data_IF_882320813791
#
_entry.id   IF_882320813791
#
_cell.length_a   1.000
_cell.length_b   1.000
_cell.length_c   1.000
_cell.angle_alpha   90.00
_cell.angle_beta   90.00
_cell.angle_gamma   90.00
#
_symmetry.space_group_name_H-M   'P 1'
#
loop_
_entity.id
_entity.type
_entity.pdbx_description
1 polymer ?
#
# COMPACT_ATOMS: atom_id res chain seq x y z
N UNK A 1 -1.31 27.73 -15.11
CA UNK A 1 -2.80 27.23 -14.67
C UNK A 1 -2.02 26.43 -13.31
N UNK A 2 -1.23 27.45 -12.88
CA UNK A 2 -1.03 27.01 -11.27
C UNK A 2 -2.12 27.30 -10.02
N UNK A 3 -3.04 27.59 -10.19
CA UNK A 3 -4.38 27.88 -9.71
C UNK A 3 -4.79 27.58 -8.11
N UNK A 4 -4.41 25.95 -8.55
CA UNK A 4 -4.77 25.05 -7.89
C UNK A 4 -4.04 25.00 -6.37
N UNK A 5 -3.11 25.48 -5.81
CA UNK A 5 -2.39 25.25 -4.54
C UNK A 5 -2.30 27.00 -4.51
N UNK A 6 -2.90 28.02 -4.82
CA UNK A 6 -3.18 29.46 -3.60
C UNK A 6 -4.72 29.43 -3.60
N UNK A 7 -4.60 29.19 -2.53
CA UNK A 7 -5.96 30.14 -1.35
C UNK A 7 -6.14 29.16 0.09
N UNK A 8 -5.68 29.97 1.50
CA UNK A 8 -6.22 29.71 2.43
C UNK A 8 -7.65 29.78 2.80
N UNK A 9 -8.68 28.40 2.77
CA UNK A 9 -9.84 28.58 3.13
C UNK A 9 -10.44 27.23 3.66
N UNK A 10 -10.76 27.61 4.95
CA UNK A 10 -11.34 26.53 6.04
C UNK A 10 -12.27 25.61 4.54
N UNK A 11 -11.93 24.43 5.03
CA UNK A 11 -13.02 22.62 5.06
C UNK A 11 -14.52 23.03 5.26
N UNK A 12 -15.18 23.79 4.56
CA UNK A 12 -16.51 23.57 4.73
C UNK A 12 -17.16 22.29 3.38
N UNK A 13 -17.25 21.56 3.99
CA UNK A 13 -17.81 20.17 3.25
C UNK A 13 -18.97 20.59 2.51
N UNK A 14 -19.05 20.96 1.23
CA UNK A 14 -20.22 21.25 0.09
C UNK A 14 -20.38 20.27 -0.72
N UNK A 15 -21.27 18.68 -1.11
CA UNK A 15 -21.79 18.11 -1.85
C UNK A 15 -21.25 18.59 -3.50
N UNK A 16 -20.72 18.74 -3.93
CA UNK A 16 -20.17 18.80 -5.16
C UNK A 16 -18.84 19.94 -4.85
N UNK A 17 -18.19 19.88 -4.25
CA UNK A 17 -17.26 20.70 -4.12
C UNK A 17 -15.84 19.49 -4.20
N UNK A 18 -14.88 19.85 -5.61
CA UNK A 18 -13.63 19.32 -5.86
C UNK A 18 -13.25 19.24 -4.54
N UNK A 19 -12.41 17.83 -4.18
CA UNK A 19 -11.33 18.28 -3.25
C UNK A 19 -9.93 18.63 -3.50
N UNK A 20 -9.71 20.01 -3.15
CA UNK A 20 -8.07 20.58 -2.42
C UNK A 20 -7.79 19.75 -1.36
N UNK A 21 -6.14 19.88 -1.92
CA UNK A 21 -5.16 19.15 -0.96
C UNK A 21 -4.57 20.28 -0.13
N UNK A 22 -4.26 19.48 0.99
CA UNK A 22 -3.30 20.43 1.22
C UNK A 22 -2.44 21.24 0.98
N UNK A 23 -1.80 22.85 1.69
CA UNK A 23 -0.75 23.60 0.49
C UNK A 23 0.37 22.77 0.51
N UNK A 24 1.15 22.93 -0.79
CA UNK A 24 2.22 22.68 -0.88
C UNK A 24 3.63 21.96 0.29
N UNK A 25 3.36 23.15 0.52
CA UNK A 25 4.67 22.93 1.77
C UNK A 25 4.16 22.66 2.95
N UNK A 26 2.93 22.51 3.16
CA UNK A 26 2.53 21.44 4.63
C UNK A 26 2.61 19.72 4.30
N UNK A 27 2.38 19.73 2.80
CA UNK A 27 2.68 18.55 2.40
C UNK A 27 4.05 17.87 1.77
N UNK A 28 5.31 18.97 1.83
CA UNK A 28 6.50 18.85 1.62
C UNK A 28 6.91 18.33 2.92
N UNK A 29 6.32 18.69 4.27
CA UNK A 29 6.57 18.71 5.49
C UNK A 29 6.48 17.48 6.41
N UNK A 30 5.44 17.05 5.49
CA UNK A 30 4.55 15.91 5.95
C UNK A 30 5.45 14.48 5.88
N UNK A 31 5.59 14.65 4.24
CA UNK A 31 6.79 13.46 3.38
C UNK A 31 7.52 13.83 2.90
N UNK A 32 8.43 12.39 2.81
CA UNK A 32 10.10 12.28 2.32
C UNK A 32 9.87 13.01 1.06
N UNK A 33 9.19 13.76 0.03
CA UNK A 33 9.22 14.50 -1.07
C UNK A 33 9.52 15.82 -1.33
N UNK A 34 10.01 16.17 -2.29
CA UNK A 34 10.29 17.32 -2.70
C UNK A 34 9.15 18.38 -3.24
N UNK A 35 8.73 19.65 -2.95
CA UNK A 35 7.38 20.05 -3.33
C UNK A 35 7.62 19.91 -5.36
N UNK A 36 9.04 19.79 -5.68
CA UNK A 36 8.56 19.72 -7.05
C UNK A 36 8.13 17.98 -7.60
N UNK A 37 8.24 17.20 -6.28
CA UNK A 37 8.12 16.00 -7.03
C UNK A 37 6.27 15.53 -6.73
N UNK A 38 6.20 15.94 -5.29
CA UNK A 38 4.80 16.38 -5.07
C UNK A 38 3.81 17.28 -6.34
N UNK A 39 4.33 17.91 -6.57
CA UNK A 39 3.43 18.53 -7.78
C UNK A 39 3.31 17.78 -9.38
N UNK A 40 4.21 16.81 -9.64
CA UNK A 40 4.21 15.69 -10.86
C UNK A 40 3.28 14.80 -10.45
N UNK A 41 3.64 14.28 -9.31
CA UNK A 41 2.52 13.41 -8.39
C UNK A 41 1.15 14.34 -8.34
N UNK A 42 0.50 15.05 -8.13
CA UNK A 42 -0.81 15.74 -8.66
C UNK A 42 -1.10 15.55 -9.86
N UNK A 43 -0.25 16.02 -10.24
CA UNK A 43 -0.36 16.24 -12.00
C UNK A 43 -1.44 15.10 -12.39
N UNK A 44 -0.34 13.98 -12.13
CA UNK A 44 -0.41 12.61 -12.51
C UNK A 44 -2.37 12.35 -12.31
N UNK A 45 -1.92 12.11 -10.58
CA UNK A 45 -3.24 11.45 -9.92
C UNK A 45 -4.44 12.54 -10.73
N UNK A 46 -4.45 13.53 -10.80
CA UNK A 46 -5.76 14.58 -11.21
C UNK A 46 -6.15 13.90 -12.48
N UNK A 47 -4.79 13.76 -13.54
CA UNK A 47 -5.41 13.20 -14.53
C UNK A 47 -5.99 11.75 -14.85
N UNK A 48 -5.70 10.89 -14.04
CA UNK A 48 -6.69 9.66 -13.78
C UNK A 48 -7.77 9.83 -12.87
N UNK A 49 -7.66 10.92 -11.78
CA UNK A 49 -8.83 10.99 -10.84
C UNK A 49 -8.92 12.88 -10.65
N UNK A 50 -9.50 13.10 -12.04
CA UNK A 50 -10.50 14.55 -12.27
C UNK A 50 -10.95 14.82 -10.96
N UNK A 51 -11.94 14.17 -9.88
CA UNK A 51 -12.79 14.79 -8.96
C UNK A 51 -11.79 14.96 -7.61
N UNK A 52 -9.98 14.67 -7.89
CA UNK A 52 -9.67 14.53 -6.65
C UNK A 52 -9.69 13.81 -5.74
N UNK A 53 -10.48 12.32 -5.90
CA UNK A 53 -10.64 11.53 -4.53
C UNK A 53 -11.00 9.83 -5.71
N UNK A 54 -10.47 9.13 -5.23
CA UNK A 54 -10.39 7.26 -6.15
C UNK A 54 -11.15 6.44 -5.23
N UNK A 55 -12.15 6.04 -5.32
CA UNK A 55 -12.57 4.92 -4.86
C UNK A 55 -12.27 3.43 -5.57
N UNK A 56 -12.47 2.42 -5.01
CA UNK A 56 -11.65 1.35 -5.25
C UNK A 56 -11.87 0.60 -6.46
N UNK A 57 -12.69 0.73 -7.18
CA UNK A 57 -12.90 0.21 -8.84
C UNK A 57 -12.04 1.39 -9.69
N UNK A 58 -11.86 2.39 -9.34
CA UNK A 58 -10.90 3.25 -9.95
C UNK A 58 -9.61 2.99 -9.59
N UNK A 59 -9.16 2.44 -8.68
CA UNK A 59 -7.77 2.25 -7.60
C UNK A 59 -7.12 0.84 -8.62
N UNK A 60 -8.23 -0.05 -8.67
CA UNK A 60 -7.95 -1.43 -9.18
C UNK A 60 -7.96 -0.87 -10.81
N UNK A 61 -8.68 -0.62 -11.66
CA UNK A 61 -8.41 -0.23 -12.88
C UNK A 61 -6.83 0.45 -13.08
N UNK A 62 -6.46 1.64 -12.32
CA UNK A 62 -5.44 2.23 -12.48
C UNK A 62 -3.79 1.63 -12.14
N UNK A 63 -4.35 0.01 -11.02
CA UNK A 63 -3.20 -0.55 -10.80
C UNK A 63 -3.03 -1.28 -11.75
N UNK A 64 -4.00 -2.06 -12.03
CA UNK A 64 -3.79 -3.23 -12.96
C UNK A 64 -3.16 -2.81 -14.46
N UNK A 65 -2.69 -1.45 -14.88
CA UNK A 65 -2.16 -0.52 -16.11
C UNK A 65 -0.83 -1.08 -15.55
N UNK A 66 -0.31 -1.10 -14.54
CA UNK A 66 0.59 -1.09 -13.94
C UNK A 66 1.43 -2.70 -14.46
N UNK A 67 0.66 -3.99 -14.09
CA UNK A 67 0.61 -4.95 -14.19
C UNK A 67 -0.25 -5.75 -15.27
N UNK A 68 0.12 -5.73 -16.62
CA UNK A 68 -0.60 -6.29 -17.75
C UNK A 68 -0.62 -7.89 -17.77
N UNK A 69 0.65 -8.52 -17.11
CA UNK A 69 0.81 -9.74 -17.03
C UNK A 69 -0.35 -10.54 -16.23
N UNK A 70 -0.61 -10.27 -15.52
CA UNK A 70 -1.16 -10.68 -14.17
C UNK A 70 -2.74 -10.20 -13.75
N UNK A 71 -3.11 -10.97 -12.82
CA UNK A 71 -4.43 -10.42 -11.83
C UNK A 71 -4.21 -9.54 -10.88
N UNK A 72 -4.60 -8.43 -11.20
CA UNK A 72 -4.31 -7.42 -10.19
C UNK A 72 -5.17 -7.09 -8.59
N UNK A 73 -6.24 -7.74 -9.31
CA UNK A 73 -7.73 -7.09 -8.69
C UNK A 73 -7.51 -7.18 -7.28
N UNK A 74 -7.39 -8.84 -6.64
CA UNK A 74 -7.00 -9.17 -5.62
C UNK A 74 -5.92 -8.19 -4.77
N UNK A 75 -4.86 -8.00 -5.49
CA UNK A 75 -3.84 -7.19 -4.45
C UNK A 75 -3.94 -5.76 -4.35
N UNK A 76 -5.08 -5.09 -5.60
CA UNK A 76 -4.93 -3.84 -5.34
C UNK A 76 -6.21 -3.58 -4.39
N UNK A 77 -7.14 -4.80 -4.21
CA UNK A 77 -7.96 -4.79 -3.23
C UNK A 77 -7.51 -4.28 -1.68
N UNK A 78 -6.30 -5.25 -1.40
CA UNK A 78 -5.90 -5.37 -0.18
C UNK A 78 -5.32 -4.03 0.05
N UNK A 79 -4.18 -3.73 -1.09
CA UNK A 79 -3.73 -2.69 -1.05
C UNK A 79 -4.17 -1.19 -0.51
N UNK A 80 -5.53 -1.03 -1.60
CA UNK A 80 -6.45 0.17 -1.20
C UNK A 80 -7.55 -0.60 0.10
N UNK A 81 -7.46 -1.12 0.86
CA UNK A 81 -7.94 -1.29 1.85
C UNK A 81 -6.97 -0.81 3.02
N UNK A 82 -5.68 -0.81 3.13
CA UNK A 82 -4.96 -0.39 3.93
C UNK A 82 -4.67 1.03 3.74
N UNK A 83 -4.73 1.41 2.47
CA UNK A 83 -4.52 3.05 2.62
C UNK A 83 -5.65 4.01 2.05
N UNK A 84 -7.37 3.66 2.54
CA UNK A 84 -8.34 4.53 1.96
C UNK A 84 -8.26 5.12 3.24
N UNK A 85 -9.41 6.19 3.13
CA UNK A 85 -10.19 7.15 4.18
C UNK A 85 -10.50 6.16 5.57
N UNK A 86 -10.75 5.86 6.38
CA UNK A 86 -11.81 4.36 7.31
C UNK A 86 -13.32 5.11 6.76
N UNK A 87 -13.61 6.90 7.17
CA UNK A 87 -15.01 7.04 7.47
C UNK A 87 -15.49 7.06 5.90
N UNK A 88 -14.40 7.38 4.99
CA UNK A 88 -14.97 7.79 3.45
C UNK A 88 -15.10 6.77 2.27
N UNK A 89 -14.19 5.68 2.65
CA UNK A 89 -14.04 4.60 1.76
C UNK A 89 -13.28 4.88 0.56
N UNK A 90 -12.66 6.16 0.50
CA UNK A 90 -12.34 6.92 -0.80
C UNK A 90 -10.61 6.84 -0.49
N UNK A 91 -9.80 7.07 -1.47
CA UNK A 91 -8.50 7.34 -1.11
C UNK A 91 -8.48 8.69 -1.95
N UNK A 92 -8.14 10.10 -0.95
CA UNK A 92 -7.18 11.81 -1.60
C UNK A 92 -6.18 11.48 -1.76
N UNK A 93 -5.66 12.76 -2.61
CA UNK A 93 -4.09 12.50 -3.08
C UNK A 93 -2.81 12.91 -1.58
N UNK A 94 -3.76 13.56 -0.74
CA UNK A 94 -2.95 13.26 0.55
C UNK A 94 -2.23 12.09 0.92
N UNK A 95 -3.41 11.16 1.71
CA UNK A 95 -3.42 9.66 1.59
C UNK A 95 -2.63 8.69 0.71
N UNK A 96 -3.11 9.04 -0.74
CA UNK A 96 -1.62 8.22 -1.52
C UNK A 96 -0.50 8.95 -1.08
N UNK A 97 -0.27 10.27 -1.30
CA UNK A 97 0.94 10.56 -0.93
C UNK A 97 1.57 10.27 -0.07
N UNK A 98 1.34 10.06 1.49
CA UNK A 98 1.27 9.96 3.13
C UNK A 98 1.83 8.10 2.53
N UNK A 99 0.89 7.10 2.22
CA UNK A 99 1.62 5.80 1.32
C UNK A 99 2.86 5.91 0.92
N UNK A 100 3.32 6.61 -0.21
CA UNK A 100 4.00 6.18 -0.97
C UNK A 100 5.41 7.27 -0.01
N UNK A 101 4.97 8.05 0.38
CA UNK A 101 5.92 8.50 1.58
C UNK A 101 6.51 7.66 2.60
N UNK A 102 5.88 6.69 2.87
CA UNK A 102 6.02 5.71 4.02
C UNK A 102 6.71 4.66 3.26
N UNK A 103 5.90 4.22 2.13
CA UNK A 103 6.83 3.14 1.64
C UNK A 103 7.81 2.95 0.67
N UNK A 104 8.15 3.93 0.03
CA UNK A 104 9.03 4.41 -0.83
C UNK A 104 9.81 4.79 -0.37
N UNK A 105 10.41 6.39 0.94
CA UNK A 105 11.18 6.63 1.14
C UNK A 105 11.57 6.55 2.94
N UNK A 106 10.51 6.07 3.72
CA UNK A 106 9.77 5.98 4.75
C UNK A 106 11.22 5.03 6.13
N UNK A 107 10.99 4.89 6.74
CA UNK A 107 12.36 4.15 7.61
C UNK A 107 11.54 2.45 7.59
N UNK A 108 12.59 1.39 8.07
CA UNK A 108 12.18 0.27 8.14
C UNK A 108 11.69 -0.15 9.06
N UNK A 109 10.83 0.76 9.92
CA UNK A 109 9.95 0.52 11.14
C UNK A 109 8.50 0.96 10.07
N UNK A 110 8.57 2.10 9.80
CA UNK A 110 7.21 2.30 8.89
C UNK A 110 6.88 1.38 7.42
N UNK A 111 7.63 0.81 6.69
CA UNK A 111 7.75 -0.39 5.93
C UNK A 111 7.02 -1.16 6.25
N UNK A 112 7.87 -1.71 7.43
CA UNK A 112 7.47 -3.06 8.34
C UNK A 112 5.64 -2.95 9.18
N UNK A 113 5.29 -1.98 9.53
CA UNK A 113 4.00 -1.53 9.75
C UNK A 113 2.90 -1.54 8.81
N UNK A 114 3.50 -0.97 7.55
CA UNK A 114 2.82 -1.17 6.01
C UNK A 114 2.45 -2.52 5.81
N UNK A 115 3.87 -3.18 5.48
CA UNK A 115 3.30 -4.36 5.18
C UNK A 115 2.54 -5.46 5.92
N UNK A 116 2.73 -5.36 7.82
CA UNK A 116 1.78 -5.94 8.76
C UNK A 116 0.20 -5.53 8.34
N UNK A 117 -0.31 -4.05 8.13
CA UNK A 117 -1.47 -3.45 7.75
C UNK A 117 -1.93 -3.97 6.85
N UNK A 118 -0.84 -4.48 5.53
CA UNK A 118 -1.45 -5.09 4.23
C UNK A 118 -2.24 -6.76 4.52
N UNK A 119 -0.98 -7.23 5.48
CA UNK A 119 -1.61 -8.56 5.82
C UNK A 119 -2.66 -9.08 6.89
N UNK A 120 -2.74 -7.69 7.43
CA UNK A 120 -4.04 -7.78 8.84
C UNK A 120 -5.33 -7.23 8.34
N UNK A 121 -5.88 -8.04 7.30
CA UNK A 121 -7.12 -7.50 6.52
C UNK A 121 -7.99 -7.22 7.42
N UNK A 122 -8.31 -7.81 8.35
CA UNK A 122 -9.41 -7.72 9.04
C UNK A 122 -9.52 -6.27 10.19
N UNK A 123 -8.24 -5.85 10.57
CA UNK A 123 -7.68 -4.84 11.25
C UNK A 123 -7.49 -5.29 13.08
N UNK A 124 -7.57 -6.49 13.44
CA UNK A 124 -8.03 -6.81 14.56
C UNK A 124 -6.34 -6.48 15.11
N UNK A 125 -5.14 -6.24 14.69
CA UNK A 125 -3.67 -6.41 15.06
C UNK A 125 -3.09 -7.42 14.83
N UNK A 126 -3.26 -8.50 14.50
CA UNK A 126 -2.58 -9.59 14.63
C UNK A 126 -3.02 -10.35 12.98
N UNK A 127 -1.96 -11.20 12.56
CA UNK A 127 -2.10 -11.79 10.97
C UNK A 127 -2.05 -13.43 11.41
N UNK A 128 -3.64 -13.84 10.89
CA UNK A 128 -3.69 -15.06 10.74
C UNK A 128 -3.13 -15.67 9.69
N UNK A 129 -3.21 -17.11 9.81
CA UNK A 129 -2.91 -18.02 8.27
C UNK A 129 -3.35 -17.72 6.98
N UNK A 130 -5.09 -17.69 7.26
CA UNK A 130 -5.60 -17.49 6.33
C UNK A 130 -5.59 -16.10 5.51
N UNK A 131 -5.37 -15.35 6.24
CA UNK A 131 -5.50 -13.84 5.84
C UNK A 131 -3.89 -13.32 5.47
N UNK A 132 -2.75 -14.12 5.95
CA UNK A 132 -1.08 -14.37 5.24
C UNK A 132 -1.80 -15.35 3.72
N UNK A 133 -2.31 -15.76 3.97
CA UNK A 133 -2.65 -17.11 2.41
C UNK A 133 -3.65 -16.21 1.06
N UNK A 134 -4.52 -15.24 1.63
CA UNK A 134 -4.93 -14.19 1.16
C UNK A 134 -4.21 -13.15 0.21
N UNK A 135 -3.03 -13.05 0.82
CA UNK A 135 -2.64 -11.93 0.25
C UNK A 135 -1.78 -12.12 -0.40
N UNK A 136 -0.83 -13.69 0.03
CA UNK A 136 -0.07 -14.48 -1.26
C UNK A 136 -0.45 -14.63 -1.99
N UNK A 137 -1.69 -15.04 -2.00
CA UNK A 137 -2.57 -15.73 -3.65
C UNK A 137 -2.53 -14.64 -4.45
N UNK A 138 -3.38 -13.80 -3.77
CA UNK A 138 -3.10 -12.29 -4.95
C UNK A 138 -1.72 -11.82 -5.18
N UNK A 139 -0.77 -11.83 -4.82
CA UNK A 139 0.41 -11.95 -5.08
C UNK A 139 0.93 -12.73 -6.32
N UNK A 140 0.31 -13.92 -5.61
CA UNK A 140 0.99 -14.88 -7.54
C UNK A 140 0.07 -14.63 -8.59
N UNK A 141 -1.53 -14.14 -8.26
CA UNK A 141 -2.01 -13.89 -9.08
C UNK A 141 -1.40 -12.77 -10.04
N UNK A 142 -0.84 -11.47 -8.93
CA UNK A 142 -0.73 -10.50 -10.01
C UNK A 142 0.57 -10.89 -10.44
N UNK A 143 1.76 -11.47 -10.22
CA UNK A 143 2.51 -12.08 -10.70
C UNK A 143 2.67 -12.70 -11.84
N UNK A 144 1.40 -13.78 -12.20
CA UNK A 144 0.94 -14.27 -13.06
C UNK A 144 2.05 -14.96 -13.84
N UNK A 145 1.29 -14.92 -15.25
CA UNK A 145 2.53 -15.55 -16.17
C UNK A 145 3.94 -14.94 -16.27
N UNK A 146 4.73 -13.90 -15.50
CA UNK A 146 5.89 -13.44 -15.04
C UNK A 146 6.54 -14.04 -14.59
N UNK A 147 5.55 -14.92 -13.44
CA UNK A 147 6.54 -16.27 -12.33
C UNK A 147 6.75 -17.00 -13.24
N UNK A 148 8.17 -17.73 -13.10
CA UNK A 148 8.67 -18.56 -13.96
C UNK A 148 9.50 -19.20 -12.53
N UNK A 149 8.56 -20.81 -12.44
CA UNK A 149 7.47 -21.73 -12.67
C UNK A 149 6.61 -21.46 -12.39
N UNK A 150 5.29 -21.67 -13.38
CA UNK A 150 4.16 -21.52 -13.08
C UNK A 150 3.51 -22.16 -11.46
N UNK A 151 3.15 -20.93 -10.88
CA UNK A 151 2.85 -21.01 -9.21
C UNK A 151 1.88 -21.80 -8.94
N UNK A 152 1.88 -22.82 -8.73
CA UNK A 152 0.11 -23.61 -8.39
C UNK A 152 -0.14 -22.96 -7.21
N UNK A 153 -1.39 -23.32 -7.02
CA UNK A 153 -2.07 -22.57 -5.67
C UNK A 153 -1.43 -23.79 -4.15
N UNK A 154 -1.22 -25.05 -4.48
CA UNK A 154 -0.21 -25.90 -3.49
C UNK A 154 1.00 -25.24 -2.93
N UNK A 155 1.70 -24.33 -3.89
CA UNK A 155 2.56 -24.51 -3.62
C UNK A 155 2.37 -22.73 -2.48
N UNK A 156 1.57 -22.38 -3.05
CA UNK A 156 1.17 -21.00 -2.17
C UNK A 156 1.01 -21.33 -0.62
N UNK A 157 0.37 -22.46 -0.40
CA UNK A 157 0.12 -22.76 0.87
C UNK A 157 0.78 -23.57 1.60
N UNK A 158 2.15 -24.08 0.73
CA UNK A 158 2.84 -25.07 1.14
C UNK A 158 4.63 -23.62 1.99
N UNK A 159 4.04 -22.50 1.05
CA UNK A 159 5.17 -21.26 1.28
C UNK A 159 4.31 -20.87 2.65
N UNK A 160 3.02 -20.25 2.59
CA UNK A 160 2.74 -19.73 3.59
C UNK A 160 2.82 -20.49 5.26
N UNK A 161 2.69 -21.87 5.08
CA UNK A 161 2.64 -22.65 6.01
C UNK A 161 4.42 -22.92 6.97
N UNK A 162 5.36 -22.40 5.72
CA UNK A 162 6.61 -22.49 6.14
C UNK A 162 7.06 -21.34 6.55
N UNK A 163 6.71 -20.23 6.13
CA UNK A 163 6.90 -18.90 6.60
C UNK A 163 6.10 -18.57 7.59
N UNK A 164 4.76 -19.00 7.97
CA UNK A 164 3.88 -19.05 9.53
C UNK A 164 4.58 -19.45 10.50
N UNK A 165 5.11 -20.52 9.96
CA UNK A 165 5.75 -21.28 11.02
C UNK A 165 7.06 -20.75 11.66
N UNK A 166 7.79 -20.18 10.93
CA UNK A 166 8.71 -19.31 11.02
C UNK A 166 8.99 -17.93 12.20
N UNK A 167 7.31 -17.18 11.60
CA UNK A 167 6.84 -16.14 12.54
C UNK A 167 5.97 -16.21 13.77
N UNK A 168 5.48 -16.95 13.60
CA UNK A 168 4.28 -17.94 14.87
C UNK A 168 5.74 -18.41 15.73
N UNK A 169 6.43 -17.66 17.00
CA UNK A 169 7.27 -17.94 17.47
C UNK A 169 6.84 -19.21 18.83
N UNK A 170 5.75 -18.59 18.89
CA UNK A 170 4.66 -19.13 20.16
C UNK A 170 3.90 -19.83 20.19
N UNK A 171 3.68 -20.13 18.75
CA UNK A 171 2.47 -21.29 18.50
C UNK A 171 1.30 -20.90 18.77
N UNK A 172 0.60 -19.94 19.03
CA UNK A 172 -0.66 -19.40 19.14
C UNK A 172 -1.68 -19.29 17.78
N UNK A 173 -1.15 -19.00 16.70
CA UNK A 173 -1.97 -19.31 15.72
C UNK A 173 -1.79 -18.14 14.95
N UNK A 174 -1.21 -17.33 15.27
CA UNK A 174 -1.22 -15.65 14.34
C UNK A 174 -0.07 -15.08 15.00
N UNK A 175 0.48 -14.46 14.01
CA UNK A 175 1.67 -13.23 13.79
C UNK A 175 1.37 -12.12 14.07
N UNK A 176 1.94 -11.65 14.95
CA UNK A 176 1.92 -10.34 15.92
C UNK A 176 2.76 -9.27 14.93
N UNK A 177 2.82 -8.18 15.22
CA UNK A 177 4.09 -6.79 14.35
C UNK A 177 5.37 -7.35 15.24
N UNK A 178 5.43 -7.17 16.45
CA UNK A 178 6.83 -7.73 17.10
C UNK A 178 7.36 -9.44 16.73
N UNK A 179 6.46 -10.21 16.19
CA UNK A 179 7.11 -11.26 15.63
C UNK A 179 7.61 -11.30 14.30
N UNK A 180 6.70 -10.40 13.21
CA UNK A 180 7.08 -9.88 11.87
C UNK A 180 8.55 -9.33 12.14
N UNK A 181 8.29 -8.08 12.95
CA UNK A 181 9.68 -7.57 12.78
C UNK A 181 10.84 -8.12 13.46
N UNK A 182 10.82 -9.39 14.30
CA UNK A 182 12.13 -10.27 14.38
C UNK A 182 12.43 -11.14 13.61
N UNK A 183 11.17 -11.72 13.07
CA UNK A 183 11.66 -12.54 12.01
C UNK A 183 12.27 -11.95 11.08
N UNK A 184 11.81 -10.62 9.90
CA UNK A 184 12.40 -10.12 9.53
C UNK A 184 13.80 -9.22 9.49
N UNK A 185 14.06 -9.22 11.53
CA UNK A 185 15.70 -8.86 11.52
C UNK A 185 16.45 -10.32 11.89
N UNK A 186 15.80 -11.09 11.26
CA UNK A 186 16.75 -12.43 11.36
C UNK A 186 17.39 -12.81 9.98
N UNK A 187 16.73 -12.07 8.96
CA UNK A 187 17.50 -12.55 7.51
C UNK A 187 17.64 -11.14 7.03
N UNK A 188 19.00 -11.06 6.48
CA UNK A 188 19.86 -10.00 5.81
C UNK A 188 19.23 -9.79 4.48
N UNK A 189 18.42 -10.52 3.99
CA UNK A 189 17.83 -10.70 2.63
C UNK A 189 16.50 -10.16 2.76
N UNK A 190 15.25 -10.57 3.80
CA UNK A 190 14.25 -9.59 3.26
C UNK A 190 14.84 -7.82 3.98
N UNK A 191 15.71 -7.79 4.65
CA UNK A 191 15.96 -6.30 5.36
C UNK A 191 16.79 -6.00 3.99
N UNK A 192 17.62 -6.09 3.11
CA UNK A 192 17.87 -5.85 1.97
C UNK A 192 16.16 -5.12 0.77
N UNK A 193 15.36 -6.25 0.94
CA UNK A 193 14.20 -6.48 -0.18
C UNK A 193 13.44 -5.46 0.34
N UNK A 194 13.24 -5.05 2.21
CA UNK A 194 12.47 -3.31 2.19
C UNK A 194 13.18 -2.26 2.18
N UNK A 195 14.66 -2.47 1.50
CA UNK A 195 15.44 -1.25 1.64
C UNK A 195 14.90 -1.55 0.05
N UNK A 196 15.10 -1.88 -0.36
CA UNK A 196 14.67 -1.69 -2.17
C UNK A 196 13.32 -1.43 -2.74
N UNK A 197 12.29 -1.43 -1.53
CA UNK A 197 10.78 -0.77 -2.19
C UNK A 197 11.52 0.77 -2.24
N UNK A 198 12.29 1.00 -1.92
CA UNK A 198 13.03 2.90 -2.53
C UNK A 198 13.60 2.74 -4.02
N UNK A 199 13.23 1.68 -4.81
CA UNK A 199 14.59 1.58 -6.58
C UNK A 199 12.56 1.21 -7.04
N UNK A 200 11.74 0.93 -6.46
CA UNK A 200 10.64 0.32 -8.04
C UNK A 200 9.55 1.37 -8.16
N UNK A 201 9.65 2.21 -7.13
CA UNK A 201 8.36 3.56 -7.75
C UNK A 201 9.47 4.26 -7.47
#
# INVERSE_FOLDING_TARGET
>A
MDEDFEETGSNIWCPGSRYRPEPLEALARASHFTQHEIKLMYRGFKQECPTGVVDEEAFKNIFSQFFPLGDATQYAHFVFNTVKHKQTGKLNFEEFLDTLSRVARGSRQEKLSWVFALYDVDGDGRISRSEMLAVVRAVYELLGRAAAPPIHKAAAEDHVDRIFHLMDTNADGVVTPDELARWCARDPALLRSLDTLDTVL
#
